data_IF_522474784528
#
_entry.id   IF_522474784528
#
_cell.length_a   1.000
_cell.length_b   1.000
_cell.length_c   1.000
_cell.angle_alpha   90.00
_cell.angle_beta   90.00
_cell.angle_gamma   90.00
#
_symmetry.space_group_name_H-M   'P 1'
#
loop_
_entity.id
_entity.type
_entity.pdbx_description
1 polymer ?
#
# COMPACT_ATOMS: atom_id res chain seq x y z
N UNK A 1 -8.98 -18.06 -18.36
CA UNK A 1 -10.38 -17.44 -16.53
C UNK A 1 -9.34 -17.30 -15.76
N UNK A 2 -8.59 -15.96 -14.99
CA UNK A 2 -7.93 -16.05 -14.01
C UNK A 2 -8.46 -16.81 -12.63
N UNK A 3 -7.83 -18.08 -12.37
CA UNK A 3 -8.30 -18.63 -10.83
C UNK A 3 -7.63 -18.17 -9.77
N UNK A 4 -7.77 -17.91 -8.87
CA UNK A 4 -7.54 -16.94 -7.91
C UNK A 4 -7.48 -18.19 -6.57
N UNK A 5 -5.98 -18.74 -6.31
CA UNK A 5 -6.06 -20.22 -5.55
C UNK A 5 -6.25 -19.52 -3.73
N UNK A 6 -6.42 -18.55 -3.66
CA UNK A 6 -6.46 -17.69 -2.21
C UNK A 6 -8.15 -17.79 -2.04
N UNK A 7 -8.30 -17.86 -0.79
CA UNK A 7 -10.05 -17.54 -0.06
C UNK A 7 -9.94 -15.92 -0.28
N UNK A 8 -11.46 -15.87 -0.12
CA UNK A 8 -12.02 -14.48 0.59
C UNK A 8 -10.62 -13.88 1.52
N UNK A 9 -10.91 -14.63 3.12
CA UNK A 9 -10.74 -14.15 4.08
C UNK A 9 -8.50 -14.50 3.90
N UNK A 10 -7.95 -15.00 2.82
CA UNK A 10 -6.60 -14.92 2.66
C UNK A 10 -6.22 -13.36 2.08
N UNK A 11 -7.11 -13.27 1.42
CA UNK A 11 -6.90 -11.89 0.61
C UNK A 11 -7.36 -10.87 1.44
N UNK A 12 -8.32 -10.74 2.12
CA UNK A 12 -8.17 -9.65 3.16
C UNK A 12 -6.75 -9.64 4.12
N UNK A 13 -6.58 -10.74 4.52
CA UNK A 13 -5.05 -11.03 5.59
C UNK A 13 -3.82 -10.08 4.84
N UNK A 14 -4.14 -10.09 3.56
CA UNK A 14 -2.76 -10.02 2.47
C UNK A 14 -2.81 -8.82 2.30
N UNK A 15 -4.44 -7.88 2.06
CA UNK A 15 -4.45 -6.97 2.12
C UNK A 15 -4.45 -6.02 3.18
N UNK A 16 -4.14 -6.66 4.30
CA UNK A 16 -3.78 -5.89 5.62
C UNK A 16 -2.23 -5.88 5.98
N UNK A 17 -1.81 -6.90 5.26
CA UNK A 17 0.16 -6.72 4.92
C UNK A 17 -0.04 -5.28 4.15
N UNK A 18 -0.47 -5.41 2.96
CA UNK A 18 -0.12 -4.01 1.95
C UNK A 18 -0.10 -2.89 2.91
N UNK A 19 -1.10 -2.32 3.51
CA UNK A 19 -1.33 -1.45 4.31
C UNK A 19 -0.66 -1.60 5.70
N UNK A 20 0.17 -2.27 6.00
CA UNK A 20 0.95 -2.29 6.91
C UNK A 20 2.35 -1.99 6.96
N UNK A 21 2.35 -2.45 5.01
CA UNK A 21 3.76 -1.86 4.46
C UNK A 21 4.05 -0.13 4.17
N UNK A 22 2.47 0.12 4.04
CA UNK A 22 2.80 1.64 3.21
C UNK A 22 2.99 2.42 4.45
N UNK A 23 2.40 1.97 5.47
CA UNK A 23 2.71 2.76 6.78
C UNK A 23 3.80 2.62 7.41
N UNK A 24 4.62 1.60 7.39
CA UNK A 24 5.97 1.38 7.68
C UNK A 24 7.02 2.03 6.53
N UNK A 25 6.55 2.01 5.49
CA UNK A 25 7.54 3.21 4.51
C UNK A 25 7.55 4.85 4.76
N UNK A 26 5.71 5.17 5.51
CA UNK A 26 5.44 6.13 5.38
C UNK A 26 6.31 6.77 6.87
N UNK A 27 6.53 5.88 7.43
CA UNK A 27 6.51 6.16 9.30
C UNK A 27 8.62 6.68 8.54
N UNK A 28 9.57 5.44 8.21
CA UNK A 28 10.75 5.60 7.61
C UNK A 28 11.27 7.14 6.90
N UNK A 29 10.24 7.02 6.10
CA UNK A 29 10.46 8.55 4.93
C UNK A 29 10.36 9.63 5.98
N UNK A 30 9.05 10.14 7.15
CA UNK A 30 8.80 10.80 7.37
C UNK A 30 9.79 11.21 9.18
N UNK A 31 10.59 9.80 9.18
CA UNK A 31 12.20 9.86 10.42
C UNK A 31 13.37 10.69 9.52
N UNK A 32 13.09 10.32 8.07
CA UNK A 32 14.81 10.25 7.60
C UNK A 32 14.61 11.93 6.56
N UNK A 33 13.24 11.85 6.30
CA UNK A 33 12.76 13.97 6.41
C UNK A 33 13.52 14.89 7.56
N UNK A 34 13.06 14.59 8.86
CA UNK A 34 13.21 15.32 10.01
C UNK A 34 14.58 15.33 10.01
N UNK A 35 15.03 13.93 9.61
CA UNK A 35 16.88 13.98 9.91
C UNK A 35 17.22 15.11 9.04
N UNK A 36 17.26 14.99 7.85
CA UNK A 36 17.52 15.40 6.39
C UNK A 36 17.14 17.37 7.17
N UNK A 37 16.27 17.45 7.42
CA UNK A 37 16.22 19.01 7.79
C UNK A 37 16.95 19.36 8.83
N UNK A 38 17.19 18.81 10.23
CA UNK A 38 18.27 19.02 10.73
C UNK A 38 19.68 19.33 10.37
N UNK A 39 20.00 18.21 9.36
CA UNK A 39 21.46 18.09 8.56
C UNK A 39 21.36 19.62 7.76
N UNK A 40 20.34 20.02 7.18
CA UNK A 40 20.49 21.27 6.32
C UNK A 40 20.35 22.86 7.09
N UNK A 41 20.02 22.56 8.58
CA UNK A 41 19.94 23.54 9.01
C UNK A 41 21.16 23.97 10.00
N UNK A 42 21.81 22.82 9.79
CA UNK A 42 23.29 22.50 10.54
C UNK A 42 24.62 22.87 9.58
N UNK A 43 23.72 23.14 8.32
CA UNK A 43 24.95 23.04 7.04
C UNK A 43 25.51 24.22 6.64
N UNK A 44 26.38 25.13 6.97
CA UNK A 44 27.04 26.39 6.63
C UNK A 44 27.09 26.19 4.41
N UNK A 45 26.42 26.51 4.05
CA UNK A 45 26.69 26.97 2.33
C UNK A 45 25.97 25.65 1.27
N UNK A 46 25.99 26.02 0.48
CA UNK A 46 25.12 25.42 -0.89
C UNK A 46 25.88 23.90 -1.01
N UNK A 47 26.95 23.31 -0.26
CA UNK A 47 27.75 21.93 -0.54
C UNK A 47 26.64 20.78 -0.68
N UNK A 48 25.64 21.04 0.49
CA UNK A 48 24.43 20.27 0.45
C UNK A 48 23.10 20.06 -0.29
N UNK A 49 23.25 21.14 -1.25
CA UNK A 49 21.93 21.62 -2.15
C UNK A 49 21.47 20.24 -3.37
N UNK A 50 22.47 19.27 -3.93
CA UNK A 50 22.32 18.39 -4.72
C UNK A 50 22.25 17.18 -4.23
N UNK A 51 22.11 16.98 -2.80
CA UNK A 51 21.82 15.47 -2.24
C UNK A 51 20.38 16.22 -1.68
N UNK A 52 20.23 17.60 -1.08
CA UNK A 52 18.80 17.30 -0.63
C UNK A 52 17.98 17.76 -2.06
N UNK A 53 18.43 18.11 -3.04
CA UNK A 53 17.22 18.11 -4.33
C UNK A 53 17.06 16.21 -4.96
N UNK A 54 18.31 15.37 -4.51
CA UNK A 54 18.25 13.98 -4.54
C UNK A 54 16.74 13.29 -3.50
N UNK A 55 17.52 13.47 -2.69
CA UNK A 55 16.46 13.25 -1.52
C UNK A 55 14.64 13.96 -1.73
N UNK A 56 14.72 14.66 -2.05
CA UNK A 56 13.05 15.52 -2.40
C UNK A 56 12.67 14.46 -3.68
N UNK A 57 13.52 14.24 -4.62
CA UNK A 57 12.81 13.68 -5.70
C UNK A 57 12.68 12.35 -4.99
N UNK A 58 13.82 11.33 -4.61
CA UNK A 58 13.31 10.05 -4.16
C UNK A 58 12.04 9.90 -3.30
N UNK A 59 12.05 11.03 -2.48
CA UNK A 59 10.90 10.83 -1.07
C UNK A 59 9.38 10.93 -2.09
N UNK A 60 9.20 11.68 -2.91
CA UNK A 60 8.15 11.65 -3.97
C UNK A 60 8.00 10.08 -4.41
N UNK A 61 9.30 9.31 -4.89
CA UNK A 61 8.98 7.95 -5.55
C UNK A 61 8.51 7.08 -4.51
N UNK A 62 9.24 7.40 -3.20
CA UNK A 62 8.48 6.57 -1.88
C UNK A 62 7.20 6.77 -1.59
N UNK A 63 6.85 7.73 -1.80
CA UNK A 63 5.67 8.19 -1.03
C UNK A 63 4.59 7.46 -2.48
N UNK A 64 5.00 7.42 -3.36
CA UNK A 64 4.52 6.85 -4.86
C UNK A 64 4.18 5.44 -4.71
N UNK A 65 5.31 4.86 -4.29
CA UNK A 65 5.13 3.34 -3.82
C UNK A 65 4.37 3.41 -2.49
N UNK A 66 4.19 4.14 -1.28
CA UNK A 66 3.31 3.90 -0.30
C UNK A 66 1.67 4.11 -0.83
N UNK A 67 1.23 5.10 -1.70
CA UNK A 67 0.61 4.97 -2.33
C UNK A 67 -0.20 3.77 -3.45
N UNK A 68 1.11 2.95 -3.79
CA UNK A 68 0.48 2.16 -4.44
C UNK A 68 0.41 1.03 -3.47
N UNK A 69 0.89 0.79 -2.73
CA UNK A 69 0.30 -0.66 -1.47
C UNK A 69 -0.93 -0.29 -0.83
N UNK A 70 -1.59 1.12 -0.82
CA UNK A 70 -2.74 0.92 -0.40
C UNK A 70 -3.60 0.79 -1.45
N UNK A 71 -3.37 1.37 -2.82
CA UNK A 71 -4.24 0.69 -3.84
C UNK A 71 -4.43 -0.92 -3.81
N UNK A 72 -3.17 -1.57 -3.76
CA UNK A 72 -3.26 -3.21 -3.76
C UNK A 72 -4.19 -3.58 -2.50
N UNK A 73 -4.04 -2.62 -1.47
CA UNK A 73 -4.94 -3.48 -0.55
C UNK A 73 -6.82 -2.70 -0.53
N UNK A 74 -6.72 -2.14 -1.21
CA UNK A 74 -8.35 -1.91 -1.99
C UNK A 74 -8.66 -2.55 -3.24
N UNK A 75 -7.64 -2.96 -4.14
CA UNK A 75 -8.04 -4.19 -5.31
C UNK A 75 -7.66 -5.33 -4.13
N UNK A 76 -7.37 -5.84 -3.86
CA UNK A 76 -7.52 -6.97 -3.08
C UNK A 76 -8.75 -7.50 -2.14
N UNK A 77 -9.04 -6.64 -1.27
CA UNK A 77 -10.41 -6.18 -0.60
C UNK A 77 -11.70 -6.34 -2.00
N UNK A 78 -11.42 -5.34 -2.80
CA UNK A 78 -12.85 -5.38 -3.80
C UNK A 78 -12.83 -7.19 -4.09
N UNK A 79 -11.55 -7.51 -4.88
CA UNK A 79 -11.71 -9.21 -5.45
C UNK A 79 -12.36 -9.96 -4.37
N UNK A 80 -11.89 -10.17 -2.66
CA UNK A 80 -12.52 -10.27 -1.33
C UNK A 80 -13.94 -10.55 -1.44
N UNK A 81 -14.75 -9.38 -1.43
CA UNK A 81 -15.98 -9.13 -1.22
C UNK A 81 -16.80 -9.81 -2.60
N UNK A 82 -16.29 -9.67 -4.09
CA UNK A 82 -16.52 -10.28 -5.54
C UNK A 82 -16.47 -11.56 -4.97
N UNK A 83 -15.90 -12.26 -5.00
CA UNK A 83 -15.97 -13.75 -4.52
C UNK A 83 -16.87 -14.36 -3.40
N UNK A 84 -17.33 -13.59 -2.69
CA UNK A 84 -17.97 -13.80 -1.42
C UNK A 84 -19.63 -13.47 -2.25
N UNK A 85 -19.61 -12.39 -2.38
CA UNK A 85 -21.44 -11.94 -3.64
C UNK A 85 -21.25 -13.11 -4.76
N UNK A 86 -20.38 -13.51 -4.90
CA UNK A 86 -20.44 -14.69 -6.14
C UNK A 86 -20.98 -16.35 -5.67
N UNK A 87 -20.33 -16.30 -4.71
CA UNK A 87 -20.56 -17.72 -3.95
C UNK A 87 -21.77 -17.59 -3.19
N UNK A 88 -22.37 -16.31 -2.68
CA UNK A 88 -23.80 -16.12 -1.78
C UNK A 88 -25.05 -16.17 -2.77
N UNK A 89 -24.86 -15.92 -4.46
CA UNK A 89 -25.54 -15.64 -5.33
C UNK A 89 -25.60 -17.26 -5.82
N UNK A 90 -24.69 -17.88 -5.78
CA UNK A 90 -24.24 -19.59 -6.34
C UNK A 90 -25.28 -20.57 -5.38
N UNK A 91 -24.64 -20.09 -4.45
CA UNK A 91 -25.39 -20.73 -3.21
C UNK A 91 -27.12 -20.59 -3.30
N UNK A 92 -27.04 -19.35 -3.22
CA UNK A 92 -28.76 -19.20 -3.63
C UNK A 92 -29.72 -20.01 -4.69
N UNK A 93 -28.93 -19.80 -5.75
CA UNK A 93 -29.61 -20.33 -7.04
C UNK A 93 -29.78 -21.86 -7.48
N UNK A 94 -28.86 -22.69 -6.09
CA UNK A 94 -28.60 -23.98 -6.01
C UNK A 94 -29.65 -24.71 -4.69
N UNK A 95 -29.58 -23.57 -3.73
CA UNK A 95 -30.58 -23.48 -2.18
C UNK A 95 -32.28 -23.75 -3.15
N UNK A 96 -32.42 -25.36 -3.52
CA UNK A 96 -33.63 -25.49 -4.23
C UNK A 96 -34.88 -24.55 -4.72
N UNK A 97 -35.41 -24.36 -6.09
CA UNK A 97 -36.74 -24.86 -6.11
C UNK A 97 -37.27 -25.49 -5.88
N UNK A 98 -38.21 -25.22 -4.57
CA UNK A 98 -39.02 -26.39 -4.60
C UNK A 98 -40.43 -26.79 -5.48
#
# INVERSE_FOLDING_TARGET
MVQIKLTPDELEASATKYTAGASDVREVLGRLTAEQDNISQNWDGTAFEKFEQQFIELSGKVNEFADLLDQINTQLNQVATTIRDTDAEIASKLGFQG
#
